data_IF_908330706011
#
_entry.id   IF_908330706011
#
_cell.length_a   1.000
_cell.length_b   1.000
_cell.length_c   1.000
_cell.angle_alpha   90.00
_cell.angle_beta   90.00
_cell.angle_gamma   90.00
#
_symmetry.space_group_name_H-M   'P 1'
#
loop_
_entity.id
_entity.type
_entity.pdbx_description
1 polymer ?
#
# COMPACT_ATOMS: atom_id res chain seq x y z
N UNK A 1 27.09 29.06 7.09
CA UNK A 1 27.87 28.18 7.39
C UNK A 1 28.27 27.70 6.70
N UNK A 2 29.56 27.38 5.73
CA UNK A 2 29.87 26.15 5.49
C UNK A 2 29.61 24.70 5.07
N UNK A 3 28.83 24.21 4.38
CA UNK A 3 27.73 22.46 4.77
C UNK A 3 29.04 21.77 4.72
N UNK A 4 30.19 22.25 3.88
CA UNK A 4 31.10 21.13 3.67
C UNK A 4 31.98 20.35 5.30
N UNK A 5 31.94 22.09 5.98
CA UNK A 5 33.02 22.06 7.41
C UNK A 5 32.08 21.23 8.26
N UNK A 6 30.83 21.21 8.35
CA UNK A 6 29.83 20.41 9.21
C UNK A 6 29.64 19.09 8.89
N UNK A 7 29.77 18.97 7.72
CA UNK A 7 29.44 17.26 7.41
C UNK A 7 30.69 16.28 7.69
N UNK A 8 32.24 16.88 7.58
CA UNK A 8 33.04 16.28 8.25
C UNK A 8 33.23 16.12 9.95
N UNK A 9 31.99 16.49 10.39
CA UNK A 9 32.41 16.78 12.18
C UNK A 9 31.67 15.34 12.71
N UNK A 10 32.06 14.73 13.46
CA UNK A 10 31.15 13.78 14.44
C UNK A 10 30.32 14.37 15.35
N UNK A 11 28.82 14.33 15.26
CA UNK A 11 28.15 14.06 16.07
C UNK A 11 28.35 13.55 17.43
N UNK A 12 27.55 13.99 18.35
CA UNK A 12 27.46 13.14 19.70
C UNK A 12 26.06 13.36 20.35
N UNK A 13 26.16 12.52 21.15
CA UNK A 13 24.60 12.34 22.57
C UNK A 13 25.31 12.25 23.62
N UNK A 14 24.77 13.13 24.81
CA UNK A 14 24.37 13.17 26.33
C UNK A 14 22.94 13.00 26.59
N UNK A 15 22.69 12.29 27.96
CA UNK A 15 21.25 12.43 28.82
C UNK A 15 21.68 13.80 29.54
N UNK A 16 20.25 14.25 29.93
CA UNK A 16 20.74 15.83 30.79
C UNK A 16 19.43 16.23 30.99
N UNK A 17 19.23 16.49 32.31
CA UNK A 17 17.72 17.45 32.62
C UNK A 17 18.10 18.75 32.25
N UNK A 18 16.95 18.74 30.87
CA UNK A 18 16.39 20.02 30.04
C UNK A 18 15.33 19.90 30.33
N UNK A 19 15.03 21.79 29.91
CA UNK A 19 13.80 22.05 29.83
C UNK A 19 13.29 22.41 28.04
N UNK A 20 12.05 21.61 28.32
CA UNK A 20 11.81 21.84 26.81
C UNK A 20 12.10 22.80 26.25
N UNK A 21 11.67 24.12 26.45
CA UNK A 21 11.52 25.26 26.58
C UNK A 21 13.00 25.72 25.42
N UNK A 22 14.36 25.28 26.06
CA UNK A 22 15.29 25.63 25.85
C UNK A 22 15.94 24.96 24.61
N UNK A 23 15.10 24.04 23.59
CA UNK A 23 15.58 23.49 22.83
C UNK A 23 14.30 23.86 21.32
N UNK A 24 13.43 24.36 21.82
CA UNK A 24 12.25 24.57 20.73
C UNK A 24 12.67 26.08 19.70
N UNK A 25 13.64 25.41 18.96
CA UNK A 25 14.14 26.07 17.66
C UNK A 25 13.06 26.32 16.75
N UNK A 26 12.53 27.26 16.26
CA UNK A 26 12.07 27.84 14.85
C UNK A 26 12.57 27.52 13.48
N UNK A 27 13.64 26.53 13.30
CA UNK A 27 14.43 26.51 12.33
C UNK A 27 14.73 25.17 12.31
N UNK A 28 15.12 24.80 10.48
CA UNK A 28 16.10 22.95 10.88
C UNK A 28 16.95 23.40 10.03
N UNK A 29 17.53 22.14 10.40
CA UNK A 29 19.51 22.21 9.82
C UNK A 29 19.46 21.41 8.69
N UNK A 30 20.44 21.47 7.89
CA UNK A 30 20.57 20.29 6.49
C UNK A 30 20.62 19.04 7.40
N UNK A 31 19.62 18.50 6.15
CA UNK A 31 19.17 17.29 6.27
C UNK A 31 20.61 15.70 6.61
N UNK A 32 21.57 16.12 6.15
CA UNK A 32 22.54 15.67 6.27
C UNK A 32 22.99 15.44 8.18
N UNK A 33 23.30 16.44 8.71
CA UNK A 33 23.10 16.94 9.86
C UNK A 33 22.14 16.51 10.91
N UNK A 34 21.00 16.27 10.10
CA UNK A 34 19.78 15.76 11.50
C UNK A 34 19.87 14.01 11.27
N UNK A 35 20.39 13.57 9.67
CA UNK A 35 20.55 11.94 9.77
C UNK A 35 21.85 11.67 10.95
N UNK A 36 23.01 12.16 11.04
CA UNK A 36 23.94 12.16 11.88
C UNK A 36 23.44 12.58 13.43
N UNK A 37 22.17 13.43 13.28
CA UNK A 37 22.25 13.71 15.33
C UNK A 37 21.15 12.41 15.53
N UNK A 38 20.65 12.36 14.34
CA UNK A 38 19.43 10.79 14.81
C UNK A 38 20.29 9.64 15.06
N UNK A 39 21.39 9.40 14.41
CA UNK A 39 22.32 8.27 14.83
C UNK A 39 22.72 7.97 15.73
N UNK A 40 23.32 8.76 16.62
CA UNK A 40 23.70 8.89 17.59
C UNK A 40 22.97 9.11 18.77
N UNK A 41 21.66 9.89 18.70
CA UNK A 41 20.66 9.67 19.60
C UNK A 41 19.92 8.20 19.17
N UNK A 42 19.80 7.17 18.19
CA UNK A 42 20.04 5.81 18.22
C UNK A 42 20.38 5.30 18.86
N UNK A 43 21.94 5.32 18.73
CA UNK A 43 22.97 4.28 19.93
C UNK A 43 22.63 4.96 20.74
N UNK A 44 22.35 5.55 21.54
CA UNK A 44 21.73 6.10 22.93
C UNK A 44 21.06 5.63 23.22
N UNK A 45 19.92 5.64 22.50
CA UNK A 45 18.64 4.56 23.14
C UNK A 45 19.38 3.76 23.13
N UNK A 46 19.93 2.66 22.60
CA UNK A 46 20.34 1.28 22.05
C UNK A 46 21.33 0.98 23.61
N UNK A 47 21.72 1.98 24.35
CA UNK A 47 22.63 1.94 25.46
C UNK A 47 21.93 0.71 26.86
N UNK A 48 20.36 1.82 26.82
CA UNK A 48 19.65 1.03 27.73
C UNK A 48 19.37 -0.83 27.24
N UNK A 49 19.32 -1.56 28.64
CA UNK A 49 18.97 -3.12 28.24
C UNK A 49 17.37 -2.73 28.18
N UNK A 50 17.08 -3.55 26.70
CA UNK A 50 16.04 -4.10 26.64
C UNK A 50 15.36 -4.53 28.04
N UNK A 51 14.03 -3.86 28.97
CA UNK A 51 13.92 -4.73 30.23
C UNK A 51 13.08 -5.80 29.71
N UNK A 52 13.76 -6.97 30.70
CA UNK A 52 13.78 -7.91 30.66
C UNK A 52 12.45 -8.78 30.99
N UNK A 53 11.33 -7.61 32.19
CA UNK A 53 9.87 -7.48 32.56
C UNK A 53 8.99 -6.66 31.90
N UNK A 54 7.91 -7.64 30.98
CA UNK A 54 6.69 -7.24 30.84
C UNK A 54 6.18 -6.53 29.96
N UNK A 55 5.65 -7.65 28.40
CA UNK A 55 5.25 -7.09 27.80
C UNK A 55 3.66 -6.82 27.52
N UNK A 56 3.55 -4.94 28.30
CA UNK A 56 2.41 -5.00 28.18
C UNK A 56 2.08 -2.84 27.52
N UNK A 57 1.21 -3.09 26.21
CA UNK A 57 0.97 -1.76 25.77
C UNK A 57 0.62 -0.71 27.51
N UNK A 58 1.75 -0.17 27.45
CA UNK A 58 1.65 1.16 28.67
C UNK A 58 2.93 2.15 28.47
N UNK A 59 2.44 3.35 28.43
CA UNK A 59 3.85 4.27 27.96
C UNK A 59 4.64 3.82 29.10
N UNK A 60 5.84 3.80 28.61
CA UNK A 60 7.62 3.97 29.99
C UNK A 60 6.96 5.09 29.88
N UNK A 61 6.15 5.24 31.42
CA UNK A 61 6.92 6.52 32.34
C UNK A 61 8.42 6.89 32.90
N UNK A 62 8.50 7.55 31.99
CA UNK A 62 10.15 7.77 31.89
C UNK A 62 10.84 7.91 33.44
N UNK A 63 10.75 7.11 34.22
CA UNK A 63 11.55 7.39 36.10
C UNK A 63 12.71 7.96 35.96
N UNK A 64 13.02 8.54 34.84
CA UNK A 64 14.39 9.48 35.23
C UNK A 64 13.90 10.51 33.91
N UNK A 65 13.80 11.84 34.20
CA UNK A 65 13.80 13.19 33.49
C UNK A 65 14.95 13.74 32.92
N UNK A 66 16.08 12.78 32.09
CA UNK A 66 17.09 12.87 31.35
C UNK A 66 16.83 12.82 29.80
N UNK A 67 16.44 13.99 29.08
CA UNK A 67 16.21 13.45 27.73
C UNK A 67 17.66 14.11 27.33
N UNK A 68 17.52 13.04 25.88
CA UNK A 68 18.74 12.96 25.24
C UNK A 68 18.82 14.02 24.53
N UNK A 69 20.12 14.70 24.37
CA UNK A 69 20.58 15.60 24.23
C UNK A 69 21.89 15.63 22.61
N UNK A 70 21.49 15.99 21.49
CA UNK A 70 22.58 15.18 20.54
C UNK A 70 23.37 16.88 19.90
N UNK A 71 24.34 16.95 19.87
CA UNK A 71 25.36 17.76 19.29
C UNK A 71 26.70 17.54 18.46
N UNK A 72 27.01 19.02 17.84
CA UNK A 72 28.13 18.41 17.29
C UNK A 72 29.31 19.08 18.27
N UNK A 73 30.23 18.82 18.20
CA UNK A 73 31.42 19.38 19.37
C UNK A 73 31.97 20.79 18.93
N UNK A 74 31.70 21.51 19.73
CA UNK A 74 31.99 22.95 19.81
C UNK A 74 31.11 23.85 18.97
N UNK A 75 29.82 23.57 18.48
CA UNK A 75 29.09 24.13 17.80
C UNK A 75 27.90 24.22 18.61
N UNK A 76 27.00 25.30 18.58
CA UNK A 76 25.46 25.71 19.23
C UNK A 76 25.25 26.11 17.80
N UNK A 77 23.46 25.30 17.59
CA UNK A 77 22.07 24.93 19.39
C UNK A 77 23.18 23.26 19.47
N UNK A 78 23.05 22.81 20.54
CA UNK A 78 22.70 21.68 21.07
C UNK A 78 21.24 21.24 20.65
N UNK A 79 20.66 19.88 20.55
CA UNK A 79 19.27 19.47 19.69
C UNK A 79 18.83 18.46 21.17
N UNK A 80 16.94 18.60 21.51
CA UNK A 80 17.22 17.60 21.94
C UNK A 80 16.28 16.45 21.00
N UNK A 81 15.98 15.29 21.79
CA UNK A 81 16.06 14.12 20.34
C UNK A 81 14.76 14.34 19.65
N UNK A 82 13.60 14.83 20.42
CA UNK A 82 12.06 15.45 20.17
C UNK A 82 12.72 16.37 18.93
N UNK A 83 13.32 17.38 19.43
CA UNK A 83 13.82 18.22 18.08
C UNK A 83 14.23 17.95 16.69
N UNK A 84 14.93 16.70 16.79
CA UNK A 84 15.91 15.54 15.76
C UNK A 84 14.89 15.25 15.41
N UNK A 85 13.97 14.52 15.93
CA UNK A 85 12.59 13.87 15.24
C UNK A 85 11.59 14.69 14.65
N UNK A 86 11.24 15.72 15.03
CA UNK A 86 10.57 16.75 14.55
C UNK A 86 11.23 17.40 12.98
N UNK A 87 12.59 17.30 13.08
CA UNK A 87 13.60 18.04 11.94
C UNK A 87 13.20 17.22 10.72
N UNK A 88 13.67 15.92 11.50
CA UNK A 88 13.39 14.46 10.60
C UNK A 88 12.17 14.90 9.81
N UNK A 89 11.03 14.57 11.18
CA UNK A 89 9.67 14.24 9.82
C UNK A 89 9.75 15.61 9.19
N UNK A 90 9.92 17.03 8.75
CA UNK A 90 9.71 17.62 8.63
C UNK A 90 10.43 17.61 6.93
N UNK A 91 11.90 16.52 7.14
CA UNK A 91 12.40 15.99 5.84
C UNK A 91 11.70 14.83 5.07
N UNK A 92 10.74 14.34 6.06
CA UNK A 92 9.84 12.95 5.13
C UNK A 92 9.11 13.88 4.62
N UNK A 93 7.81 15.17 5.37
CA UNK A 93 7.45 15.43 4.49
C UNK A 93 7.89 16.42 3.12
N UNK A 94 8.98 17.07 3.16
CA UNK A 94 9.57 17.63 1.67
C UNK A 94 9.90 16.48 1.15
N UNK A 95 10.19 15.27 1.28
CA UNK A 95 10.29 14.16 0.25
C UNK A 95 8.87 13.94 -0.36
N UNK A 96 8.19 13.84 0.22
CA UNK A 96 7.00 13.38 0.00
C UNK A 96 6.21 14.62 -0.48
N UNK A 97 6.21 15.74 -0.89
CA UNK A 97 5.75 16.94 -1.30
C UNK A 97 6.76 16.97 -3.09
N UNK A 98 8.26 16.97 -2.77
CA UNK A 98 8.76 16.64 -4.05
C UNK A 98 8.26 15.17 -4.69
N UNK A 99 7.58 14.14 -4.19
CA UNK A 99 7.66 12.75 -4.63
C UNK A 99 5.87 13.14 -5.42
N UNK A 100 5.21 13.84 -4.87
CA UNK A 100 3.98 14.46 -5.53
C UNK A 100 4.46 15.30 -6.49
N UNK A 101 5.06 16.01 -6.82
CA UNK A 101 5.19 17.12 -7.54
C UNK A 101 5.99 16.17 -9.07
N UNK A 102 6.48 15.09 -8.24
CA UNK A 102 7.06 14.63 -9.80
C UNK A 102 6.09 13.53 -10.28
N UNK A 103 5.14 13.00 -9.45
CA UNK A 103 4.12 12.58 -10.16
C UNK A 103 2.73 13.58 -10.89
N UNK A 104 2.13 14.60 -10.03
CA UNK A 104 1.76 15.53 -10.94
C UNK A 104 2.44 15.54 -12.28
N UNK A 105 4.09 16.06 -12.34
CA UNK A 105 4.87 16.18 -13.63
C UNK A 105 4.61 14.99 -14.67
N UNK A 106 4.45 14.08 -14.04
CA UNK A 106 4.43 12.54 -15.29
C UNK A 106 2.78 12.48 -15.92
N UNK A 107 1.57 12.93 -14.37
CA UNK A 107 0.40 12.81 -15.33
C UNK A 107 0.25 14.30 -16.18
N UNK A 108 0.93 14.94 -15.92
CA UNK A 108 0.85 16.38 -16.95
C UNK A 108 1.50 16.41 -18.04
N UNK A 109 3.01 15.75 -18.52
CA UNK A 109 3.74 15.95 -19.59
C UNK A 109 3.38 14.20 -20.17
N UNK A 110 3.18 13.62 -19.95
CA UNK A 110 2.71 12.36 -20.20
C UNK A 110 1.59 12.70 -21.55
N UNK A 111 1.93 12.10 -22.91
CA UNK A 111 0.94 12.46 -24.10
C UNK A 111 0.09 11.58 -24.13
N UNK A 112 -0.97 11.72 -23.52
CA UNK A 112 -1.94 10.92 -23.02
C UNK A 112 -2.85 10.17 -24.03
N UNK A 113 -3.12 11.34 -24.79
CA UNK A 113 -3.90 11.59 -26.27
C UNK A 113 -3.39 10.89 -27.48
N UNK A 114 -2.03 10.74 -27.24
CA UNK A 114 -0.84 9.92 -28.39
C UNK A 114 -1.17 8.29 -28.59
N UNK A 115 -1.26 7.96 -26.77
CA UNK A 115 -1.09 6.70 -26.65
C UNK A 115 -2.15 5.17 -26.91
N UNK A 116 -1.98 4.83 -27.92
CA UNK A 116 -2.93 4.41 -28.11
C UNK A 116 -3.48 2.54 -27.95
N UNK A 117 -2.47 2.01 -26.60
CA UNK A 117 -2.11 1.19 -25.81
C UNK A 117 -3.39 1.08 -25.15
N UNK A 118 -4.24 0.26 -24.94
CA UNK A 118 -5.59 -0.30 -24.36
C UNK A 118 -6.03 -1.76 -23.72
N UNK A 119 -4.79 -1.34 -22.54
CA UNK A 119 -4.39 -3.17 -21.52
C UNK A 119 -6.14 -3.54 -21.08
N UNK A 120 -6.31 -4.51 -20.74
CA UNK A 120 -7.97 -5.32 -20.54
C UNK A 120 -7.42 -4.36 -18.68
N UNK A 121 -6.91 -4.55 -17.91
CA UNK A 121 -6.91 -3.80 -16.22
C UNK A 121 -8.00 -2.94 -16.21
N UNK A 122 -9.18 -2.85 -15.54
CA UNK A 122 -9.94 -1.47 -15.38
C UNK A 122 -10.72 -0.95 -16.71
N UNK A 123 -10.69 -2.03 -17.91
CA UNK A 123 -11.21 -1.14 -18.77
C UNK A 123 -12.90 -1.42 -18.55
N UNK A 124 -13.53 -1.77 -18.17
CA UNK A 124 -15.14 -1.40 -17.70
C UNK A 124 -15.10 -0.41 -17.00
N UNK A 125 -14.79 -0.20 -15.78
CA UNK A 125 -14.61 0.49 -14.79
C UNK A 125 -14.06 2.17 -15.14
N UNK A 126 -13.40 2.09 -16.27
CA UNK A 126 -12.54 3.36 -16.97
C UNK A 126 -13.35 3.77 -18.37
N UNK A 127 -14.53 3.12 -18.66
CA UNK A 127 -15.51 3.56 -19.87
C UNK A 127 -14.80 3.22 -20.89
N UNK A 128 -13.46 1.86 -21.17
CA UNK A 128 -12.96 2.10 -21.82
C UNK A 128 -12.83 0.94 -22.91
N UNK A 129 -13.57 -0.75 -22.40
CA UNK A 129 -13.97 -1.45 -22.87
C UNK A 129 -14.84 -1.15 -24.18
N UNK A 130 -15.18 -0.50 -24.71
CA UNK A 130 -15.83 -0.50 -25.98
C UNK A 130 -15.31 0.59 -27.29
N UNK A 131 -13.86 1.12 -26.43
CA UNK A 131 -13.16 1.88 -26.96
C UNK A 131 -12.89 1.63 -28.66
N UNK A 132 -12.34 2.26 -29.58
CA UNK A 132 -12.06 1.79 -31.01
C UNK A 132 -10.56 2.54 -30.34
N UNK A 133 -9.29 1.44 -30.92
CA UNK A 133 -7.82 1.91 -30.61
C UNK A 133 -8.26 3.43 -31.27
N UNK A 134 -8.47 4.37 -32.33
CA UNK A 134 -8.21 5.91 -32.59
C UNK A 134 -9.00 6.63 -31.57
N UNK A 135 -9.78 5.88 -30.53
CA UNK A 135 -10.67 6.57 -29.07
C UNK A 135 -9.33 6.59 -27.71
N UNK A 136 -9.21 5.55 -27.77
CA UNK A 136 -8.23 5.12 -26.43
C UNK A 136 -7.33 6.22 -25.56
N UNK A 137 -6.59 7.10 -26.17
CA UNK A 137 -5.53 8.27 -25.95
C UNK A 137 -6.38 8.85 -25.34
N UNK A 138 -8.01 9.44 -26.03
CA UNK A 138 -8.70 10.80 -25.56
C UNK A 138 -9.46 10.23 -24.48
N UNK A 139 -9.24 8.89 -23.83
CA UNK A 139 -9.76 8.81 -22.60
C UNK A 139 -9.00 8.41 -21.43
N UNK A 140 -7.81 7.87 -21.78
CA UNK A 140 -6.53 8.17 -21.23
C UNK A 140 -6.47 9.50 -20.88
N UNK A 141 -6.37 10.70 -21.85
CA UNK A 141 -6.15 11.82 -21.33
C UNK A 141 -7.37 12.75 -19.95
N UNK A 142 -8.25 12.23 -20.37
CA UNK A 142 -9.76 12.08 -19.65
C UNK A 142 -9.33 11.65 -18.06
N UNK A 143 -8.84 10.32 -17.69
CA UNK A 143 -8.43 9.74 -16.79
C UNK A 143 -7.22 10.32 -16.05
N UNK A 144 -6.23 11.11 -17.04
CA UNK A 144 -5.05 11.79 -15.83
C UNK A 144 -5.42 12.90 -15.66
N UNK A 145 -6.53 13.78 -16.21
CA UNK A 145 -7.05 14.75 -15.72
C UNK A 145 -7.96 15.18 -14.35
N UNK A 146 -9.14 14.07 -14.30
CA UNK A 146 -9.72 13.86 -13.11
C UNK A 146 -8.56 12.66 -11.91
N UNK A 147 -7.76 12.30 -12.06
CA UNK A 147 -6.71 12.03 -11.18
C UNK A 147 -5.89 13.43 -10.52
N UNK A 148 -5.82 14.62 -11.61
CA UNK A 148 -4.68 15.20 -11.28
C UNK A 148 -5.85 16.04 -10.51
N UNK A 149 -6.65 16.47 -11.03
CA UNK A 149 -7.58 17.03 -10.16
C UNK A 149 -8.39 16.63 -8.73
N UNK A 150 -8.33 15.32 -8.44
CA UNK A 150 -8.27 14.50 -6.99
C UNK A 150 -7.25 14.96 -6.03
N UNK A 151 -6.05 14.90 -7.01
CA UNK A 151 -4.58 14.69 -6.33
C UNK A 151 -4.47 16.28 -5.46
N UNK A 152 -4.93 17.43 -6.59
CA UNK A 152 -4.49 18.79 -6.40
C UNK A 152 -5.66 19.31 -4.95
N UNK A 153 -6.99 18.38 -5.29
CA UNK A 153 -8.19 18.65 -3.95
C UNK A 153 -7.71 18.09 -2.39
N UNK A 154 -6.42 17.67 -2.71
CA UNK A 154 -6.38 16.38 -1.52
C UNK A 154 -4.89 16.93 -0.65
N UNK A 155 -4.72 16.53 0.52
CA UNK A 155 -3.30 17.04 1.51
C UNK A 155 -2.84 15.21 1.67
N UNK A 156 -1.35 15.63 1.82
CA UNK A 156 -0.58 14.65 2.07
C UNK A 156 -1.64 13.55 3.30
N UNK A 157 -2.26 14.07 4.29
CA UNK A 157 -2.90 13.52 5.08
C UNK A 157 -4.51 12.95 4.64
N UNK A 158 -5.11 13.28 3.60
CA UNK A 158 -5.72 12.53 2.79
C UNK A 158 -5.85 11.05 2.82
N UNK A 159 -7.38 10.34 3.16
CA UNK A 159 -7.65 9.15 3.16
C UNK A 159 -8.67 8.75 2.02
N UNK A 160 -8.08 8.09 1.32
CA UNK A 160 -9.26 7.13 0.48
C UNK A 160 -9.91 6.06 0.49
N UNK A 161 -11.14 5.66 0.92
CA UNK A 161 -11.50 4.60 1.82
C UNK A 161 -12.69 3.90 0.56
N UNK A 162 -12.62 2.41 0.42
CA UNK A 162 -13.65 1.54 -0.16
C UNK A 162 -14.95 1.71 0.62
N UNK A 163 -15.84 1.74 0.36
CA UNK A 163 -17.59 1.91 0.53
C UNK A 163 -17.57 0.66 1.63
N UNK A 164 -17.23 -0.53 1.64
CA UNK A 164 -16.90 -1.95 2.58
C UNK A 164 -16.74 -1.44 3.92
N UNK A 165 -15.72 -0.41 3.83
CA UNK A 165 -14.66 0.01 4.84
C UNK A 165 -13.29 -0.61 5.33
N UNK A 166 -13.28 -1.82 4.30
CA UNK A 166 -12.35 -3.24 4.44
C UNK A 166 -11.00 -2.29 3.61
N UNK A 167 -10.40 -1.29 3.64
CA UNK A 167 -9.90 -0.90 2.92
C UNK A 167 -9.14 0.67 3.04
N UNK A 168 -7.87 1.29 3.29
CA UNK A 168 -7.84 2.35 3.07
C UNK A 168 -6.59 3.08 2.56
N UNK A 169 -6.19 3.97 1.71
CA UNK A 169 -5.04 4.55 1.57
C UNK A 169 -4.73 5.54 1.72
N UNK A 170 -3.82 6.41 2.47
CA UNK A 170 -3.77 7.66 2.23
C UNK A 170 -2.68 8.53 1.05
N UNK A 171 -2.76 9.61 0.93
CA UNK A 171 -1.79 9.92 -0.27
C UNK A 171 -0.37 10.20 0.13
N UNK A 172 -0.20 10.18 1.55
CA UNK A 172 1.20 10.20 1.43
C UNK A 172 2.01 8.52 1.13
N UNK A 173 1.54 7.36 1.34
CA UNK A 173 1.40 6.52 0.98
C UNK A 173 1.76 5.89 -0.83
N UNK A 174 0.73 6.70 -1.02
CA UNK A 174 0.14 6.95 -2.72
C UNK A 174 1.59 7.47 -3.52
N UNK A 175 2.08 8.53 -3.61
CA UNK A 175 2.70 9.53 -3.64
C UNK A 175 4.34 9.12 -3.96
N UNK A 176 4.75 8.36 -5.37
CA UNK A 176 6.09 8.24 -5.03
C UNK A 176 5.79 6.74 -5.82
N UNK A 177 4.81 5.96 -5.11
CA UNK A 177 4.68 4.65 -5.06
C UNK A 177 4.04 3.85 -6.49
N UNK A 178 3.21 4.80 -7.36
CA UNK A 178 2.39 3.99 -8.00
C UNK A 178 2.61 5.07 -9.34
N UNK A 179 2.97 6.42 -9.51
CA UNK A 179 3.46 6.60 -10.78
C UNK A 179 4.68 6.18 -11.35
N UNK A 180 4.90 6.56 -12.87
CA UNK A 180 6.00 6.45 -13.28
C UNK A 180 6.86 4.79 -13.35
N UNK A 181 7.94 4.53 -12.94
CA UNK A 181 8.65 3.32 -12.74
C UNK A 181 9.04 2.54 -11.28
N UNK A 182 8.04 3.01 -10.44
CA UNK A 182 8.25 2.32 -9.22
C UNK A 182 7.67 1.48 -8.85
N UNK A 183 8.23 0.52 -8.03
CA UNK A 183 7.73 -1.03 -7.57
C UNK A 183 6.54 -0.72 -6.43
N UNK A 184 5.28 -0.97 -6.83
CA UNK A 184 4.28 -1.07 -5.84
C UNK A 184 4.61 -1.45 -4.32
N UNK A 185 4.35 -0.85 -3.67
CA UNK A 185 4.09 -1.22 -2.33
C UNK A 185 2.78 -2.10 -1.74
N UNK A 186 3.42 -3.03 -0.74
CA UNK A 186 1.85 -3.54 -0.21
C UNK A 186 0.61 -2.93 0.12
N UNK A 187 0.50 -1.58 0.51
CA UNK A 187 -0.42 -0.74 0.33
C UNK A 187 -1.27 -0.75 -0.58
N UNK A 188 -0.17 -0.68 -1.86
CA UNK A 188 -1.04 -0.52 -2.89
C UNK A 188 -2.06 -1.57 -3.74
N UNK A 189 -0.95 -2.78 -3.90
CA UNK A 189 -1.27 -4.01 -3.98
C UNK A 189 -2.35 -4.47 -3.03
N UNK A 190 -2.32 -4.66 -1.84
CA UNK A 190 -3.46 -4.95 -1.19
C UNK A 190 -4.45 -4.31 -1.48
N UNK A 191 -4.77 -2.73 -1.07
CA UNK A 191 -5.61 -1.95 -1.77
C UNK A 191 -6.03 -1.96 -3.03
N UNK A 192 -5.35 -2.18 -4.13
CA UNK A 192 -6.17 -2.69 -5.49
C UNK A 192 -6.57 -4.09 -5.80
N UNK A 193 -5.89 -5.17 -4.92
CA UNK A 193 -6.66 -6.35 -4.66
C UNK A 193 -8.08 -6.24 -4.26
N UNK A 194 -7.81 -5.80 -3.25
CA UNK A 194 -9.70 -5.44 -2.82
C UNK A 194 -10.67 -4.37 -3.02
N UNK A 195 -10.40 -3.32 -3.84
CA UNK A 195 -11.10 -2.44 -4.81
C UNK A 195 -11.66 -3.34 -6.21
N UNK A 196 -11.11 -4.76 -6.51
CA UNK A 196 -11.67 -5.48 -7.66
C UNK A 196 -12.29 -6.59 -6.97
N UNK A 197 -11.75 -7.29 -5.82
CA UNK A 197 -12.95 -8.37 -4.59
C UNK A 197 -13.94 -7.41 -4.50
N UNK A 198 -14.17 -6.14 -4.10
CA UNK A 198 -15.53 -5.35 -3.71
C UNK A 198 -16.56 -5.24 -5.12
N UNK A 199 -15.39 -4.78 -5.84
CA UNK A 199 -16.02 -4.94 -7.13
C UNK A 199 -17.52 -5.96 -7.80
N UNK A 200 -16.63 -7.12 -7.32
CA UNK A 200 -17.11 -8.52 -8.07
C UNK A 200 -18.15 -8.96 -7.09
N UNK A 201 -17.77 -8.79 -5.46
CA UNK A 201 -18.54 -9.29 -4.61
C UNK A 201 -18.56 -10.78 -4.38
N UNK A 202 -17.71 -11.45 -4.90
CA UNK A 202 -17.78 -12.76 -4.89
C UNK A 202 -16.12 -13.36 -4.99
N UNK A 203 -15.30 -12.36 -4.30
CA UNK A 203 -14.04 -13.11 -4.28
C UNK A 203 -13.13 -12.67 -3.11
N UNK A 204 -13.22 -13.10 -2.48
CA UNK A 204 -12.04 -12.92 -1.02
C UNK A 204 -10.88 -12.51 -1.16
N UNK A 205 -10.12 -11.12 -0.77
CA UNK A 205 -8.48 -11.02 -0.58
C UNK A 205 -8.04 -11.13 0.84
N UNK A 206 -6.89 -11.71 1.28
CA UNK A 206 -5.59 -12.02 1.87
C UNK A 206 -4.79 -11.01 1.58
N UNK A 207 -3.79 -10.32 2.51
CA UNK A 207 -3.23 -9.45 2.73
C UNK A 207 -1.82 -10.30 1.94
N UNK A 208 -0.67 -9.43 2.03
CA UNK A 208 0.46 -9.80 1.46
C UNK A 208 0.92 -10.17 2.76
N UNK A 209 0.87 -9.60 3.93
CA UNK A 209 1.32 -10.20 5.39
C UNK A 209 1.19 -11.42 5.78
N UNK A 210 -0.06 -12.08 5.35
CA UNK A 210 -0.58 -13.25 5.55
C UNK A 210 0.56 -14.61 5.89
N UNK A 211 1.47 -15.10 5.31
CA UNK A 211 2.33 -15.54 5.30
C UNK A 211 3.25 -15.58 6.26
N UNK A 212 3.19 -13.74 6.90
CA UNK A 212 4.70 -13.63 8.18
C UNK A 212 3.86 -13.76 9.29
N UNK A 213 2.56 -12.85 9.42
CA UNK A 213 2.07 -12.45 10.26
C UNK A 213 0.47 -13.41 10.52
N UNK A 214 0.19 -14.27 9.88
CA UNK A 214 -0.69 -15.17 9.93
C UNK A 214 -1.92 -14.46 9.60
N UNK A 215 -2.94 -15.32 9.02
CA UNK A 215 -4.57 -15.25 8.70
C UNK A 215 -4.91 -14.50 9.64
N UNK A 216 -6.29 -13.51 9.02
CA UNK A 216 -7.26 -13.18 9.76
C UNK A 216 -8.22 -14.52 10.32
N UNK A 217 -9.13 -14.33 10.95
CA UNK A 217 -10.33 -15.17 10.90
C UNK A 217 -11.58 -15.54 9.62
N UNK A 218 -11.62 -15.84 9.41
CA UNK A 218 -12.85 -16.24 7.71
C UNK A 218 -14.13 -15.54 8.73
N UNK A 219 -14.70 -14.72 7.33
CA UNK A 219 -15.74 -14.39 7.17
C UNK A 219 -16.59 -15.31 7.64
N UNK A 220 -17.46 -15.72 8.02
CA UNK A 220 -18.65 -15.70 8.78
C UNK A 220 -19.81 -16.13 7.19
N UNK A 221 -19.97 -15.71 6.41
CA UNK A 221 -20.36 -15.78 5.64
C UNK A 221 -19.96 -17.43 4.64
N UNK A 222 -20.85 -18.15 4.50
CA UNK A 222 -20.67 -19.53 3.82
C UNK A 222 -19.33 -19.35 2.72
N UNK A 223 -18.88 -20.36 2.79
CA UNK A 223 -17.26 -20.57 1.70
C UNK A 223 -17.58 -20.57 0.21
N UNK A 224 -18.63 -21.71 -0.01
CA UNK A 224 -19.59 -21.80 -1.05
C UNK A 224 -20.15 -20.48 -2.12
N UNK A 225 -20.16 -19.53 -1.26
CA UNK A 225 -20.47 -18.19 -2.08
C UNK A 225 -19.53 -17.59 -2.45
N UNK A 226 -18.55 -17.90 -2.69
CA UNK A 226 -17.35 -17.22 -3.12
C UNK A 226 -16.65 -18.22 -4.37
N UNK A 227 -16.60 -17.63 -4.96
CA UNK A 227 -15.53 -18.35 -6.52
C UNK A 227 -14.36 -17.94 -6.30
N UNK A 228 -13.20 -17.23 -5.86
CA UNK A 228 -12.26 -17.10 -5.90
C UNK A 228 -11.62 -16.03 -4.28
N UNK A 229 -10.48 -16.70 -3.95
CA UNK A 229 -9.60 -16.69 -2.68
C UNK A 229 -8.12 -15.72 -3.49
N UNK A 230 -7.60 -15.08 -3.39
CA UNK A 230 -6.57 -14.28 -3.53
C UNK A 230 -5.63 -13.37 -2.60
N UNK A 231 -4.13 -14.20 -3.07
CA UNK A 231 -3.39 -13.78 -2.11
C UNK A 231 -2.19 -13.43 -2.90
N UNK A 232 -1.76 -12.00 -2.60
CA UNK A 232 -0.61 -11.45 -3.08
C UNK A 232 0.41 -11.56 -2.46
N UNK A 233 1.84 -11.88 -3.31
CA UNK A 233 2.87 -12.25 -2.33
C UNK A 233 3.97 -10.93 -2.52
N UNK A 234 4.86 -10.88 -1.51
CA UNK A 234 6.01 -9.95 -1.62
C UNK A 234 7.44 -10.60 -1.78
N UNK A 235 7.77 -10.78 -2.67
CA UNK A 235 8.88 -12.21 -2.68
C UNK A 235 10.35 -11.71 -2.75
N UNK A 236 10.71 -11.61 -1.40
CA UNK A 236 12.43 -11.41 -1.29
C UNK A 236 11.93 -10.30 -1.24
N UNK A 237 11.52 -9.41 -0.42
CA UNK A 237 11.39 -7.78 -0.41
C UNK A 237 11.32 -7.10 -1.24
N UNK A 238 11.49 -7.62 -2.96
CA UNK A 238 12.01 -7.04 -4.24
C UNK A 238 11.47 -7.53 -5.53
N UNK A 239 10.16 -8.04 -5.27
CA UNK A 239 9.22 -8.63 -6.43
C UNK A 239 8.23 -9.00 -6.16
N UNK A 240 7.03 -9.18 -6.74
CA UNK A 240 5.78 -9.51 -6.60
C UNK A 240 4.76 -10.76 -7.08
N UNK A 241 4.79 -11.76 -6.74
CA UNK A 241 3.64 -12.97 -7.44
C UNK A 241 2.40 -12.98 -6.37
N UNK A 242 1.63 -13.27 -7.25
CA UNK A 242 0.09 -13.92 -6.97
C UNK A 242 -0.28 -15.01 -6.81
N UNK A 243 -0.67 -15.84 -5.75
CA UNK A 243 -1.83 -17.24 -5.81
C UNK A 243 -3.56 -16.59 -6.00
N UNK A 244 -3.91 -17.21 -7.15
CA UNK A 244 -5.39 -17.41 -6.74
C UNK A 244 -6.47 -18.30 -6.59
N UNK A 245 -6.77 -19.16 -6.21
CA UNK A 245 -7.49 -20.21 -5.85
C UNK A 245 -9.14 -19.65 -6.61
N UNK A 246 -9.02 -20.70 -7.43
CA UNK A 246 -11.00 -21.09 -7.77
C UNK A 246 -11.46 -22.16 -6.83
N UNK A 247 -12.59 -21.45 -6.15
CA UNK A 247 -13.48 -21.98 -5.63
C UNK A 247 -14.45 -22.80 -6.12
N UNK A 248 -15.17 -23.84 -6.06
CA UNK A 248 -15.77 -24.28 -7.23
C UNK A 248 -16.83 -25.56 -6.26
N UNK A 249 -17.86 -25.29 -5.59
CA UNK A 249 -18.28 -25.97 -4.83
C UNK A 249 -19.67 -27.01 -5.88
N UNK A 250 -20.17 -26.05 -6.24
CA UNK A 250 -21.36 -26.44 -7.36
C UNK A 250 -20.73 -27.29 -8.47
N UNK A 251 -19.55 -27.93 -8.84
CA UNK A 251 -19.36 -29.09 -9.36
C UNK A 251 -19.69 -30.62 -9.10
N UNK A 252 -19.87 -31.44 -9.53
CA UNK A 252 -20.21 -32.75 -8.96
C UNK A 252 -18.77 -33.54 -8.46
N UNK A 253 -17.43 -33.06 -8.39
CA UNK A 253 -16.81 -33.17 -7.42
C UNK A 253 -16.00 -31.60 -7.08
N UNK A 254 -16.63 -30.99 -5.96
CA UNK A 254 -15.83 -29.47 -5.44
C UNK A 254 -14.24 -29.66 -5.21
N UNK A 255 -14.04 -28.65 -5.78
CA UNK A 255 -12.67 -28.40 -5.79
C UNK A 255 -12.14 -27.35 -5.91
N UNK A 256 -10.75 -27.11 -5.31
CA UNK A 256 -9.76 -26.26 -5.00
C UNK A 256 -9.15 -26.06 -6.13
N UNK A 257 -8.31 -25.26 -7.06
CA UNK A 257 -7.72 -24.63 -8.43
C UNK A 257 -7.09 -24.04 -8.05
N UNK A 258 -5.48 -24.03 -7.80
CA UNK A 258 -4.50 -22.40 -7.75
C UNK A 258 -3.64 -22.37 -8.99
N UNK A 259 -3.95 -21.48 -8.99
CA UNK A 259 -3.24 -20.58 -10.18
C UNK A 259 -1.90 -19.44 -9.75
N UNK A 260 -1.08 -19.60 -10.22
CA UNK A 260 0.18 -19.00 -9.97
C UNK A 260 0.83 -18.36 -10.74
N UNK A 261 0.89 -16.92 -10.51
CA UNK A 261 1.44 -15.81 -11.44
C UNK A 261 2.24 -15.12 -11.13
N UNK A 262 4.04 -14.92 -11.59
CA UNK A 262 4.85 -14.35 -11.33
C UNK A 262 5.87 -13.56 -12.76
N UNK A 263 5.87 -12.57 -13.05
CA UNK A 263 6.43 -11.91 -13.78
C UNK A 263 7.65 -12.13 -14.43
N UNK A 264 8.65 -12.59 -13.26
CA UNK A 264 10.06 -12.47 -14.04
C UNK A 264 10.28 -14.41 -14.47
N UNK A 265 9.11 -15.09 -13.68
CA UNK A 265 9.04 -16.74 -14.12
C UNK A 265 10.83 -17.18 -13.24
N UNK A 266 11.02 -17.00 -12.26
CA UNK A 266 12.29 -17.19 -11.36
C UNK A 266 11.73 -18.63 -10.64
N UNK A 267 12.94 -19.57 -10.93
CA UNK A 267 12.85 -21.07 -10.18
C UNK A 267 12.74 -20.22 -8.55
N UNK A 268 13.53 -19.81 -7.64
CA UNK A 268 13.75 -19.70 -6.97
C UNK A 268 12.38 -19.22 -6.12
N UNK A 269 11.79 -18.17 -6.91
CA UNK A 269 10.81 -17.58 -6.77
C UNK A 269 9.19 -18.79 -6.90
N UNK A 270 9.51 -19.48 -8.01
CA UNK A 270 8.24 -20.53 -7.66
C UNK A 270 7.55 -21.48 -6.15
N UNK A 271 8.94 -21.81 -5.71
CA UNK A 271 9.18 -22.67 -4.37
C UNK A 271 8.65 -21.64 -3.13
N UNK A 272 8.90 -20.25 -3.47
CA UNK A 272 7.99 -19.23 -2.28
C UNK A 272 6.94 -19.40 -1.95
N UNK A 273 6.03 -19.43 -3.72
CA UNK A 273 4.94 -19.22 -3.87
C UNK A 273 4.03 -20.67 -3.30
N UNK A 274 4.49 -21.99 -3.99
CA UNK A 274 3.97 -23.36 -3.51
C UNK A 274 4.12 -23.38 -1.98
N UNK A 275 5.13 -22.84 -0.90
CA UNK A 275 5.04 -22.66 0.02
C UNK A 275 4.01 -22.32 0.76
N UNK A 276 4.04 -20.82 0.78
CA UNK A 276 2.97 -19.88 1.09
C UNK A 276 1.35 -20.65 0.54
N UNK A 277 1.00 -21.46 -0.51
CA UNK A 277 -0.33 -22.02 -0.98
C UNK A 277 0.12 -23.08 0.12
N UNK A 278 0.57 -23.64 0.13
CA UNK A 278 0.40 -24.94 1.56
C UNK A 278 0.49 -24.50 3.04
N UNK A 279 1.46 -23.32 3.30
CA UNK A 279 1.63 -23.08 4.54
C UNK A 279 0.22 -21.86 5.05
N UNK A 280 -0.25 -21.02 4.10
CA UNK A 280 -1.54 -20.26 4.41
C UNK A 280 -2.68 -20.05 3.38
N UNK A 281 -2.72 -20.38 2.06
CA UNK A 281 -3.84 -20.41 1.82
C UNK A 281 -4.78 -21.77 1.82
N UNK A 282 -4.06 -22.63 1.80
CA UNK A 282 -4.71 -24.04 1.98
C UNK A 282 -5.27 -24.17 3.70
N UNK A 283 -4.46 -24.19 4.29
CA UNK A 283 -5.15 -24.18 6.08
C UNK A 283 -6.28 -23.09 5.96
N UNK A 284 -6.20 -21.82 5.62
CA UNK A 284 -6.99 -20.47 5.40
C UNK A 284 -8.41 -21.55 5.03
N UNK A 285 -8.49 -21.82 3.72
CA UNK A 285 -9.43 -22.14 3.34
C UNK A 285 -9.93 -23.50 3.89
N UNK A 286 -9.13 -24.78 4.23
CA UNK A 286 -9.59 -25.59 5.52
C UNK A 286 -10.28 -24.93 6.51
N UNK A 287 -10.06 -24.25 7.28
CA UNK A 287 -10.56 -23.15 8.26
C UNK A 287 -11.98 -22.72 7.88
N UNK A 288 -12.04 -21.86 6.91
CA UNK A 288 -13.27 -21.59 6.66
C UNK A 288 -14.46 -22.28 5.86
N UNK A 289 -14.16 -23.43 5.61
CA UNK A 289 -15.26 -24.38 5.03
C UNK A 289 -15.20 -25.27 6.44
N UNK A 290 -14.82 -25.79 7.57
CA UNK A 290 -15.15 -26.40 8.55
C UNK A 290 -16.10 -25.41 9.49
N UNK A 291 -15.66 -23.52 9.77
CA UNK A 291 -16.69 -23.39 10.34
C UNK A 291 -17.95 -22.89 9.50
N UNK A 292 -17.88 -22.84 8.36
CA UNK A 292 -19.22 -22.94 7.81
C UNK A 292 -20.20 -23.59 6.85
N UNK A 293 -19.25 -24.82 6.79
CA UNK A 293 -19.54 -25.98 5.76
C UNK A 293 -19.31 -27.43 6.61
N UNK A 294 -19.38 -27.33 8.20
CA UNK A 294 -18.88 -28.72 8.76
C UNK A 294 -19.25 -30.35 9.00
N UNK A 295 -20.14 -30.16 7.37
CA UNK A 295 -20.76 -31.49 7.27
C UNK A 295 -20.65 -31.73 5.83
N UNK A 296 -20.12 -31.00 4.75
CA UNK A 296 -19.78 -31.11 3.46
C UNK A 296 -18.54 -32.10 3.33
N UNK A 297 -18.48 -32.67 2.28
CA UNK A 297 -17.24 -32.99 2.15
C UNK A 297 -16.35 -31.96 1.91
N UNK A 298 -14.62 -32.16 2.18
CA UNK A 298 -14.22 -31.29 1.70
C UNK A 298 -13.69 -31.43 0.09
N UNK A 299 -13.55 -30.01 -0.91
CA UNK A 299 -13.05 -29.96 -1.77
C UNK A 299 -11.72 -30.80 -2.00
N UNK A 300 -11.91 -31.21 -3.45
CA UNK A 300 -10.21 -31.97 -3.62
C UNK A 300 -9.68 -30.97 -4.28
N UNK A 301 -7.94 -30.71 -3.90
CA UNK A 301 -7.12 -29.76 -4.52
C UNK A 301 -6.71 -30.39 -6.12
N UNK A 302 -7.07 -29.42 -6.93
CA UNK A 302 -6.93 -29.65 -8.62
C UNK A 302 -5.39 -29.44 -9.08
N UNK A 303 -4.71 -30.22 -9.99
CA UNK A 303 -3.45 -29.44 -10.08
C UNK A 303 -3.40 -27.74 -10.40
N UNK A 304 -2.33 -27.58 -9.90
CA UNK A 304 -1.52 -26.65 -9.80
C UNK A 304 -1.33 -25.99 -11.34
N UNK A 305 -1.94 -24.50 -11.74
CA UNK A 305 -1.77 -23.60 -13.11
C UNK A 305 -0.63 -22.99 -12.88
N UNK A 306 0.24 -22.86 -13.55
CA UNK A 306 1.60 -21.69 -13.52
C UNK A 306 0.91 -20.76 -14.88
N UNK A 307 0.74 -19.67 -14.93
CA UNK A 307 0.53 -19.03 -15.81
C UNK A 307 1.75 -17.73 -15.63
N UNK A 308 2.55 -18.10 -17.08
CA UNK A 308 3.72 -17.99 -17.82
C UNK A 308 4.03 -16.69 -18.30
N UNK A 309 3.08 -16.19 -18.72
CA UNK A 309 2.80 -14.71 -19.18
C UNK A 309 1.44 -13.88 -18.79
N UNK A 310 1.95 -12.29 -19.26
CA UNK A 310 2.91 -11.63 -19.74
C UNK A 310 3.75 -11.81 -18.76
N UNK A 311 5.00 -11.85 -19.62
CA UNK A 311 6.40 -11.30 -18.30
C UNK A 311 6.58 -9.79 -18.51
N UNK A 312 7.16 -9.76 -17.15
CA UNK A 312 7.72 -8.07 -16.77
C UNK A 312 8.54 -7.75 -17.91
N UNK A 313 8.22 -6.36 -18.93
CA UNK A 313 9.56 -5.31 -19.57
C UNK A 313 10.63 -5.19 -19.20
N UNK A 314 10.18 -4.77 -17.86
CA UNK A 314 11.04 -4.01 -16.87
C UNK A 314 11.20 -4.80 -15.19
N UNK A 315 12.55 -4.09 -14.41
CA UNK A 315 12.64 -4.29 -12.91
C UNK A 315 11.97 -3.70 -12.16
N UNK A 316 10.49 -3.26 -12.11
CA UNK A 316 9.67 -2.57 -11.60
C UNK A 316 8.42 -2.62 -11.50
N UNK A 317 7.65 -3.26 -12.61
CA UNK A 317 6.51 -3.65 -12.87
C UNK A 317 5.71 -4.62 -12.46
N UNK A 318 6.38 -6.02 -11.76
CA UNK A 318 6.16 -6.48 -10.91
C UNK A 318 4.61 -6.99 -10.54
N UNK A 319 4.61 -5.56 -9.81
CA UNK A 319 3.22 -5.22 -9.02
C UNK A 319 2.43 -5.07 -9.73
N UNK A 320 2.16 -4.12 -10.66
CA UNK A 320 1.20 -3.74 -11.69
C UNK A 320 0.70 -5.18 -12.35
N UNK A 321 1.49 -5.53 -12.96
CA UNK A 321 1.19 -7.00 -13.44
C UNK A 321 0.66 -7.77 -12.67
N UNK A 322 1.00 -7.99 -11.68
CA UNK A 322 0.44 -8.79 -10.57
C UNK A 322 -1.54 -8.51 -11.00
N UNK A 323 -1.76 -7.65 -10.23
CA UNK A 323 -2.39 -6.23 -9.92
C UNK A 323 -3.63 -7.06 -11.44
N UNK A 324 -2.99 -6.58 -12.42
CA UNK A 324 -3.70 -7.11 -13.95
C UNK A 324 -4.14 -8.67 -13.82
N UNK A 325 -3.38 -9.02 -13.44
CA UNK A 325 -3.77 -10.72 -13.48
C UNK A 325 -4.30 -11.28 -12.56
N UNK A 326 -4.79 -10.55 -11.63
CA UNK A 326 -5.78 -10.66 -10.51
C UNK A 326 -7.24 -10.13 -11.36
N UNK A 327 -7.00 -9.09 -11.72
CA UNK A 327 -7.77 -8.28 -12.66
C UNK A 327 -8.84 -9.39 -13.74
N UNK A 328 -7.80 -9.85 -14.74
CA UNK A 328 -7.98 -10.82 -15.83
C UNK A 328 -8.52 -12.04 -15.13
N UNK A 329 -8.03 -12.81 -14.20
CA UNK A 329 -8.35 -14.44 -13.57
C UNK A 329 -9.79 -14.47 -13.08
N UNK A 330 -9.76 -13.21 -12.09
CA UNK A 330 -11.33 -13.03 -11.26
C UNK A 330 -12.67 -12.50 -12.40
N UNK A 331 -12.45 -12.20 -13.44
CA UNK A 331 -13.36 -11.77 -14.81
C UNK A 331 -13.77 -13.22 -15.83
N UNK A 332 -12.53 -14.29 -15.08
CA UNK A 332 -12.47 -15.50 -16.40
C UNK A 332 -12.16 -15.20 -17.64
N UNK A 333 -11.61 -14.19 -17.49
CA UNK A 333 -10.38 -13.59 -18.92
C UNK A 333 -9.58 -14.14 -18.67
N UNK A 334 -8.80 -14.06 -20.47
CA UNK A 334 -6.96 -14.92 -20.60
C UNK A 334 -6.54 -14.08 -21.59
N UNK A 335 -7.33 -12.87 -21.58
CA UNK A 335 -6.79 -12.05 -22.79
C UNK A 335 -5.47 -11.75 -22.42
N UNK A 336 -5.64 -11.18 -21.09
CA UNK A 336 -4.13 -10.25 -20.48
C UNK A 336 -2.83 -11.59 -20.29
N UNK A 337 -2.83 -12.76 -19.99
CA UNK A 337 -2.09 -13.95 -19.94
C UNK A 337 -1.30 -14.11 -21.26
N UNK A 338 -2.18 -14.02 -22.38
CA UNK A 338 -2.11 -14.50 -24.13
C UNK A 338 -1.03 -13.05 -24.76
N UNK A 339 -0.90 -12.27 -23.92
CA UNK A 339 -0.20 -11.06 -24.59
C UNK A 339 0.97 -10.86 -24.24
N UNK A 340 1.98 -10.05 -24.80
CA UNK A 340 2.78 -9.13 -24.78
C UNK A 340 2.75 -7.53 -24.20
N UNK A 341 3.38 -7.30 -23.15
CA UNK A 341 3.30 -5.81 -22.17
C UNK A 341 4.21 -4.87 -22.84
N UNK A 342 3.72 -4.21 -23.18
CA UNK A 342 4.95 -2.62 -23.47
C UNK A 342 4.69 -1.76 -22.57
N UNK A 343 5.79 -1.00 -22.74
CA UNK A 343 5.75 0.29 -21.78
C UNK A 343 4.59 1.22 -21.61
N UNK A 344 4.30 1.40 -22.80
CA UNK A 344 2.59 2.25 -22.85
C UNK A 344 1.70 1.25 -22.54
N UNK A 345 1.46 0.43 -22.34
CA UNK A 345 0.89 -0.41 -21.14
C UNK A 345 0.82 -0.73 -19.68
N UNK A 346 2.36 -0.46 -19.46
CA UNK A 346 2.33 -0.12 -17.87
C UNK A 346 1.67 1.17 -17.87
N UNK A 347 2.42 2.31 -18.33
CA UNK A 347 1.62 3.62 -17.90
C UNK A 347 0.52 3.75 -18.10
N UNK A 348 -0.55 2.88 -19.06
CA UNK A 348 -2.08 3.17 -18.64
C UNK A 348 -2.28 2.42 -17.33
N UNK A 349 -2.05 1.10 -17.55
CA UNK A 349 -2.46 0.54 -16.22
C UNK A 349 -1.69 1.33 -14.41
N UNK A 350 -0.80 1.64 -14.74
CA UNK A 350 -0.50 2.70 -13.40
C UNK A 350 -1.35 3.67 -13.22
N UNK A 351 -2.15 4.67 -14.23
CA UNK A 351 -2.78 5.72 -14.76
C UNK A 351 -4.35 5.13 -14.13
N UNK A 352 -4.68 3.72 -14.23
CA UNK A 352 -5.77 3.30 -14.06
C UNK A 352 -6.00 2.85 -12.84
N UNK A 353 -4.95 2.07 -12.19
CA UNK A 353 -4.55 1.94 -10.78
C UNK A 353 -5.25 2.96 -9.91
N UNK A 354 -4.17 4.22 -10.40
CA UNK A 354 -4.38 5.97 -9.48
C UNK A 354 -5.58 5.72 -9.69
N UNK A 355 -6.10 6.20 -11.18
CA UNK A 355 -7.68 6.46 -11.45
C UNK A 355 -8.15 5.41 -10.31
N UNK A 356 -8.91 4.00 -10.16
CA UNK A 356 -9.51 3.40 -9.60
C UNK A 356 -9.48 3.80 -7.64
N UNK A 357 -8.05 3.98 -7.22
CA UNK A 357 -7.87 4.18 -5.78
C UNK A 357 -8.28 6.03 -5.73
N UNK A 358 -8.28 6.89 -6.26
CA UNK A 358 -8.44 8.17 -6.62
C UNK A 358 -10.00 8.42 -6.56
N UNK A 359 -10.82 7.72 -7.06
CA UNK A 359 -12.12 7.82 -7.38
C UNK A 359 -13.04 7.17 -6.29
N UNK A 360 -12.36 6.80 -5.31
CA UNK A 360 -13.33 5.84 -3.92
C UNK A 360 -14.04 6.62 -3.73
N UNK A 361 -15.13 6.22 -3.39
CA UNK A 361 -16.59 7.48 -2.93
C UNK A 361 -16.32 8.27 -1.52
N UNK A 362 -15.24 7.53 -0.17
CA UNK A 362 -15.00 8.06 0.53
C UNK A 362 -13.54 8.82 0.55
N UNK A 363 -13.58 10.28 0.75
CA UNK A 363 -12.22 10.93 0.94
C UNK A 363 -12.58 11.42 2.34
N UNK A 364 -11.79 11.12 3.44
CA UNK A 364 -11.49 12.02 4.20
C UNK A 364 -10.09 12.68 4.12
N UNK A 365 -11.01 13.96 4.05
CA UNK A 365 -9.80 15.00 4.34
C UNK A 365 -10.09 15.53 5.22
N UNK A 366 -9.67 16.60 6.11
CA UNK A 366 -9.13 17.52 7.32
C UNK A 366 -10.54 18.24 6.94
N UNK A 367 -11.08 18.32 6.05
CA UNK A 367 -12.35 19.07 5.67
C UNK A 367 -13.16 18.32 5.53
N UNK A 368 -13.65 17.25 5.46
CA UNK A 368 -14.77 16.37 5.50
C UNK A 368 -14.91 15.55 6.95
N UNK A 369 -13.42 15.41 7.25
CA UNK A 369 -13.96 15.22 8.81
C UNK A 369 -14.59 16.69 10.18
N UNK A 370 -13.89 17.89 9.74
CA UNK A 370 -14.39 18.77 10.43
C UNK A 370 -16.02 18.74 10.04
N UNK A 371 -16.55 19.02 8.61
CA UNK A 371 -17.72 18.61 8.57
C UNK A 371 -18.70 17.67 8.96
N UNK A 372 -17.92 16.41 9.14
CA UNK A 372 -18.86 15.24 9.64
C UNK A 372 -18.55 15.22 11.16
N UNK A 373 -17.68 16.36 11.94
CA UNK A 373 -17.55 16.28 13.39
C UNK A 373 -18.90 17.73 13.79
N UNK A 374 -18.60 18.67 13.27
CA UNK A 374 -19.80 19.65 12.89
C UNK A 374 -21.15 19.08 12.49
N UNK A 375 -21.47 17.88 12.00
CA UNK A 375 -23.14 17.57 11.52
C UNK A 375 -23.19 16.16 12.60
N UNK A 376 -22.48 15.56 13.45
CA UNK A 376 -22.17 14.99 14.77
C UNK A 376 -22.92 15.91 15.57
N UNK A 377 -22.37 16.89 15.77
CA UNK A 377 -22.51 17.83 16.88
C UNK A 377 -24.08 18.22 16.56
N UNK A 378 -24.28 18.70 15.69
CA UNK A 378 -25.66 19.23 15.50
C UNK A 378 -26.66 18.48 15.34
N UNK A 379 -26.24 16.96 15.12
CA UNK A 379 -27.45 15.67 15.92
C UNK A 379 -27.60 15.63 16.84
N UNK A 380 -26.41 15.78 18.16
CA UNK A 380 -26.14 15.51 19.32
C UNK A 380 -27.22 17.15 19.90
N UNK A 381 -26.52 18.02 19.52
CA UNK A 381 -27.72 19.50 19.89
C UNK A 381 -29.43 19.15 19.34
N UNK A 382 -29.38 18.61 18.28
CA UNK A 382 -30.79 18.75 18.08
C UNK A 382 -31.26 17.05 18.89
N UNK A 383 -30.89 16.43 19.17
CA UNK A 383 -31.35 15.38 20.20
C UNK A 383 -31.62 15.89 21.47
N UNK A 384 -31.18 17.26 21.96
CA UNK A 384 -31.07 17.37 23.35
C UNK A 384 -32.31 18.36 23.54
N UNK A 385 -32.54 19.28 22.51
CA UNK A 385 -33.61 19.92 22.41
C UNK A 385 -34.70 19.04 22.36
N UNK A 386 -34.71 17.88 22.04
CA UNK A 386 -36.28 16.97 22.21
C UNK A 386 -36.00 16.32 23.31
N UNK A 387 -35.88 16.47 24.14
CA UNK A 387 -35.94 15.87 25.49
C UNK A 387 -36.14 17.40 26.97
#
# INVERSE_FOLDING_TARGET
>A
MDDDFMNTRVAESCRSAVSTEDFDYNFVIPKSLVIKLKAVIQAERNKRPKSKYFNTEGEDTDSNNEAIVAYFPGVTPRFTSEAVFKMAEFYNVVKKCSAWRADMEWLQTTKWSEISANPELFKVETDSDDLYLTSAGGKHQELANEVMEQLEGACLNSTFRLSSGEGTVKVDTLVGMLARDRMLSDVIINFSVRCICEALGDCYALDSFSPTMGCPKPPQTRISTFHYLVLPLHLSNIHWGVVVVAIAYKRDVPCFTPYYYEPMCGSSYSDAMELAYTSTVLPFLKMWHDQTMPHEDYPVESSKIWIKSPKQPDGTSCGVLTIAQIYSLLKDSLQFSQGCVTKEDISVMRLRIMWMIVMQPEVSTVANQVAKEIEATDIELLSTIKS
#
